data_IF_150077896648
#
_entry.id   IF_150077896648
#
_cell.length_a   1.000
_cell.length_b   1.000
_cell.length_c   1.000
_cell.angle_alpha   90.00
_cell.angle_beta   90.00
_cell.angle_gamma   90.00
#
_symmetry.space_group_name_H-M   'P 1'
#
loop_
_entity.id
_entity.type
_entity.pdbx_description
1 polymer ?
#
# COMPACT_ATOMS: atom_id res chain seq x y z
N UNK A 1 -9.46 -10.97 0.21
CA UNK A 1 -9.88 -11.23 -0.96
C UNK A 1 -10.69 -10.32 -1.93
N UNK A 2 -11.71 -10.56 -2.00
CA UNK A 2 -12.81 -10.57 -2.32
C UNK A 2 -12.71 -9.01 -2.60
N UNK A 3 -12.64 -7.60 -1.73
CA UNK A 3 -12.73 -6.49 -2.34
C UNK A 3 -11.20 -6.09 -2.97
N UNK A 4 -10.12 -6.57 -2.69
CA UNK A 4 -8.89 -5.98 -2.87
C UNK A 4 -8.69 -7.24 -4.47
N UNK A 5 -9.40 -8.07 -4.63
CA UNK A 5 -9.28 -8.73 -5.57
C UNK A 5 -10.54 -8.86 -6.85
N UNK A 6 -11.21 -9.09 -6.80
CA UNK A 6 -12.92 -8.98 -7.57
C UNK A 6 -12.81 -6.94 -7.63
N UNK A 7 -12.87 -6.04 -6.71
CA UNK A 7 -13.17 -5.28 -6.76
C UNK A 7 -12.10 -3.91 -7.75
N UNK A 8 -10.76 -4.29 -7.77
CA UNK A 8 -9.91 -4.07 -8.66
C UNK A 8 -10.34 -4.65 -9.99
N UNK A 9 -10.71 -5.91 -9.80
CA UNK A 9 -11.24 -6.31 -11.83
C UNK A 9 -12.08 -6.29 -12.13
N UNK A 10 -12.96 -5.66 -11.25
CA UNK A 10 -14.22 -4.25 -11.64
C UNK A 10 -13.83 -3.23 -12.41
N UNK A 11 -13.22 -2.22 -11.48
CA UNK A 11 -12.83 -1.35 -11.45
C UNK A 11 -11.79 -0.90 -12.26
N UNK A 12 -10.67 -1.89 -12.56
CA UNK A 12 -10.04 -1.66 -14.09
C UNK A 12 -10.58 -2.02 -15.16
N UNK A 13 -11.93 -2.95 -15.45
CA UNK A 13 -12.80 -2.80 -16.57
C UNK A 13 -14.34 -1.51 -16.44
N UNK A 14 -14.44 -1.09 -15.68
CA UNK A 14 -14.62 0.31 -15.88
C UNK A 14 -13.78 1.22 -16.36
N UNK A 15 -12.70 1.40 -16.04
CA UNK A 15 -11.55 2.21 -16.36
C UNK A 15 -11.03 1.98 -17.95
N UNK A 16 -10.95 0.37 -18.24
CA UNK A 16 -10.46 0.63 -20.17
C UNK A 16 -12.34 0.86 -20.42
N UNK A 17 -13.96 0.31 -19.76
CA UNK A 17 -14.48 1.13 -20.81
C UNK A 17 -15.18 2.70 -20.97
N UNK A 18 -14.17 3.44 -19.88
CA UNK A 18 -14.06 4.81 -19.70
C UNK A 18 -12.73 5.20 -20.28
N UNK A 19 -12.40 4.83 -21.15
CA UNK A 19 -10.69 5.78 -21.04
C UNK A 19 -10.12 6.21 -20.21
N UNK A 20 -10.10 5.89 -19.00
CA UNK A 20 -9.98 6.50 -17.77
C UNK A 20 -8.28 6.13 -17.06
N UNK A 21 -7.83 6.74 -16.49
CA UNK A 21 -6.72 6.77 -15.48
C UNK A 21 -7.07 5.65 -14.52
N UNK A 22 -6.25 4.58 -14.06
CA UNK A 22 -6.74 4.35 -13.15
C UNK A 22 -5.72 4.12 -12.16
N UNK A 23 -5.13 4.29 -10.59
CA UNK A 23 -4.29 4.54 -9.73
C UNK A 23 -4.45 3.48 -9.18
N UNK A 24 -3.85 2.82 -8.42
CA UNK A 24 -4.08 1.77 -7.54
C UNK A 24 -3.28 2.04 -6.49
N UNK A 25 -3.89 2.18 -5.21
CA UNK A 25 -3.30 1.95 -4.22
C UNK A 25 -2.75 0.62 -3.19
N UNK A 26 -1.36 0.65 -3.69
CA UNK A 26 -0.70 -0.64 -3.54
C UNK A 26 -0.18 -0.51 -1.97
N UNK A 27 0.75 -1.15 -1.40
CA UNK A 27 1.24 -1.31 0.09
C UNK A 27 2.44 -1.55 0.16
N UNK A 28 3.50 -1.39 1.17
CA UNK A 28 4.66 -1.99 1.11
C UNK A 28 4.36 -3.55 1.80
N UNK A 29 3.31 -3.55 2.31
CA UNK A 29 2.95 -5.28 2.70
C UNK A 29 3.24 -6.41 1.21
N UNK A 30 3.03 -6.01 0.00
CA UNK A 30 3.55 -6.91 -0.90
C UNK A 30 5.04 -7.08 -1.00
N UNK A 31 5.88 -6.61 -0.04
CA UNK A 31 7.43 -6.65 0.26
C UNK A 31 7.24 -8.33 1.45
N UNK A 32 6.40 -8.19 2.06
CA UNK A 32 6.04 -8.99 3.42
C UNK A 32 7.39 -8.81 4.25
N UNK A 33 8.03 -9.75 4.96
CA UNK A 33 8.50 -10.15 5.45
C UNK A 33 10.25 -9.74 4.54
N UNK A 34 10.93 -8.81 4.36
CA UNK A 34 12.04 -8.47 3.30
C UNK A 34 12.83 -8.90 3.88
N UNK A 35 13.44 -9.77 2.78
CA UNK A 35 14.91 -10.14 2.92
C UNK A 35 16.49 -9.26 3.15
N UNK A 36 15.99 -7.98 2.39
CA UNK A 36 16.87 -6.76 1.67
C UNK A 36 16.17 -5.67 2.65
N UNK A 37 17.06 -4.84 2.38
CA UNK A 37 16.97 -3.54 3.06
C UNK A 37 18.00 -2.26 3.14
N UNK A 38 17.64 -1.15 2.50
CA UNK A 38 15.78 -0.64 2.41
C UNK A 38 15.25 -1.71 0.92
N UNK A 39 13.60 -1.75 0.75
CA UNK A 39 12.93 -2.42 -0.09
C UNK A 39 12.70 -1.41 -1.59
N UNK A 40 13.74 -1.83 -2.22
CA UNK A 40 13.49 -1.62 -3.34
C UNK A 40 11.99 -1.77 -4.63
N UNK A 41 11.52 -1.02 -5.66
CA UNK A 41 10.24 -1.35 -6.01
C UNK A 41 10.77 -3.05 -7.05
N UNK A 42 11.75 -2.97 -7.24
CA UNK A 42 12.26 -4.45 -8.09
C UNK A 42 12.44 -5.70 -7.00
N UNK A 43 12.06 -5.50 -6.10
CA UNK A 43 12.15 -6.47 -4.67
C UNK A 43 10.59 -6.98 -5.00
N UNK A 44 10.42 -8.52 -5.26
CA UNK A 44 9.63 -9.68 -5.65
C UNK A 44 8.97 -9.58 -3.55
N UNK A 45 9.17 -9.13 -2.82
CA UNK A 45 8.63 -9.87 -1.48
C UNK A 45 9.05 -11.63 -1.03
N UNK A 46 8.98 -11.09 0.17
CA UNK A 46 8.94 -12.56 1.03
C UNK A 46 7.61 -12.66 1.93
N UNK A 47 6.25 -13.31 0.83
CA UNK A 47 5.16 -13.47 1.72
C UNK A 47 4.51 -14.62 1.56
N UNK A 48 4.04 -14.84 2.62
CA UNK A 48 3.25 -16.34 3.15
C UNK A 48 1.69 -16.38 2.57
N UNK A 49 1.37 -16.92 1.54
CA UNK A 49 -0.02 -16.83 1.48
C UNK A 49 -1.03 -17.23 1.44
N UNK A 50 -0.45 -18.46 2.31
CA UNK A 50 -2.02 -18.91 3.72
C UNK A 50 -1.59 -18.57 4.57
N UNK A 51 -0.66 -17.49 5.25
CA UNK A 51 -0.91 -16.81 6.53
C UNK A 51 -2.04 -15.79 6.77
N UNK A 52 -2.41 -16.07 8.43
CA UNK A 52 -3.22 -14.80 8.54
C UNK A 52 -3.73 -13.28 7.82
N UNK A 53 -2.27 -13.44 7.64
CA UNK A 53 -2.69 -11.53 6.56
C UNK A 53 -2.27 -12.09 5.23
N UNK A 54 -2.14 -13.14 4.71
CA UNK A 54 -2.46 -13.10 3.21
C UNK A 54 -3.54 -12.46 2.77
N UNK A 55 -4.66 -12.85 3.60
CA UNK A 55 -5.75 -12.58 2.95
C UNK A 55 -5.43 -10.73 2.76
N UNK A 56 -5.22 -10.13 3.05
CA UNK A 56 -4.38 -8.71 2.77
C UNK A 56 -3.22 -8.73 1.75
N UNK A 57 -2.29 -9.10 2.08
CA UNK A 57 -0.81 -9.22 1.34
C UNK A 57 -1.30 -9.60 -0.24
N UNK A 58 -1.51 -10.90 -0.38
CA UNK A 58 -2.33 -11.30 -1.15
C UNK A 58 -3.43 -11.03 -2.27
N UNK A 59 -3.95 -10.67 -1.74
CA UNK A 59 -4.90 -9.24 -2.39
C UNK A 59 -4.65 -8.31 -3.01
N UNK A 60 -3.35 -7.62 -2.74
CA UNK A 60 -2.25 -6.42 -3.18
C UNK A 60 -1.79 -6.75 -4.10
N UNK A 61 -0.80 -8.30 -3.64
CA UNK A 61 -0.32 -8.58 -5.06
C UNK A 61 -0.75 -8.85 -6.03
N UNK A 62 -1.87 -9.52 -6.26
CA UNK A 62 -3.15 -9.93 -7.37
C UNK A 62 -3.14 -8.51 -7.95
N UNK A 63 -3.96 -7.47 -6.70
CA UNK A 63 -4.35 -6.22 -7.49
C UNK A 63 -3.23 -5.78 -8.43
N UNK A 64 -1.71 -5.33 -8.29
CA UNK A 64 -0.10 -5.76 -9.16
C UNK A 64 -0.88 -5.87 -10.32
N UNK A 65 -0.98 -6.96 -10.04
CA UNK A 65 -0.43 -8.22 -11.60
C UNK A 65 -2.02 -8.21 -12.36
N UNK A 66 -3.17 -7.76 -12.07
CA UNK A 66 -4.35 -7.56 -12.78
C UNK A 66 -4.29 -6.59 -13.37
N UNK A 67 -3.01 -4.85 -12.69
CA UNK A 67 -3.54 -3.79 -13.08
C UNK A 67 -2.78 -3.44 -14.17
N UNK A 68 -1.28 -4.40 -14.05
CA UNK A 68 0.10 -4.35 -15.05
C UNK A 68 -0.28 -5.31 -16.51
N UNK A 69 -1.48 -6.35 -16.15
CA UNK A 69 -2.12 -7.53 -17.18
C UNK A 69 -3.04 -6.56 -18.22
N UNK A 70 -3.67 -5.90 -17.46
CA UNK A 70 -5.00 -4.36 -17.92
C UNK A 70 -3.78 -3.30 -18.74
N UNK A 71 -2.78 -3.43 -17.99
CA UNK A 71 -1.74 -2.22 -18.95
C UNK A 71 -1.36 -2.92 -20.52
N UNK A 72 -0.82 -3.74 -19.91
CA UNK A 72 0.45 -4.61 -21.19
C UNK A 72 -0.80 -5.56 -22.71
N UNK A 73 -1.79 -5.65 -21.63
CA UNK A 73 -3.35 -6.09 -22.70
C UNK A 73 -4.26 -5.05 -23.42
N UNK A 74 -4.49 -4.07 -22.69
CA UNK A 74 -5.69 -3.66 -23.10
C UNK A 74 -5.25 -2.22 -22.93
N UNK A 75 -4.34 -1.72 -23.06
CA UNK A 75 -3.85 -0.14 -23.30
C UNK A 75 -4.34 0.75 -22.10
N UNK A 76 -4.92 0.19 -20.95
CA UNK A 76 -5.20 0.88 -19.65
C UNK A 76 -3.89 1.88 -19.25
N UNK A 77 -4.33 3.01 -19.04
CA UNK A 77 -3.21 3.87 -18.31
C UNK A 77 -3.37 3.44 -16.98
N UNK A 78 -2.34 2.87 -16.29
CA UNK A 78 -2.31 2.76 -15.11
C UNK A 78 -1.01 3.24 -14.10
N UNK A 79 -1.75 3.73 -12.80
CA UNK A 79 -0.35 3.78 -11.72
C UNK A 79 -0.56 3.14 -10.50
N UNK A 80 0.92 2.30 -9.90
CA UNK A 80 0.65 1.89 -8.75
C UNK A 80 1.63 2.89 -7.83
N UNK A 81 1.04 2.77 -7.05
CA UNK A 81 1.98 3.73 -6.11
C UNK A 81 1.95 2.63 -4.59
N UNK A 82 2.51 1.89 -3.83
CA UNK A 82 3.60 1.27 -2.75
C UNK A 82 3.42 2.17 -1.40
N UNK A 83 2.32 2.68 -0.91
CA UNK A 83 2.06 3.30 0.45
C UNK A 83 2.93 2.33 1.42
N UNK A 84 3.31 3.32 2.51
CA UNK A 84 4.18 2.73 3.11
C UNK A 84 3.87 3.60 4.52
N UNK A 85 3.99 3.61 5.64
CA UNK A 85 3.57 4.09 6.86
C UNK A 85 2.85 5.54 6.77
N UNK A 86 1.47 5.68 6.32
CA UNK A 86 1.08 7.21 6.09
C UNK A 86 0.43 7.45 8.06
N UNK A 87 0.94 8.69 8.44
CA UNK A 87 0.18 9.50 9.15
C UNK A 87 -0.20 10.87 8.78
N UNK A 88 -1.25 11.18 9.92
CA UNK A 88 -1.76 12.85 9.58
C UNK A 88 -3.03 12.87 10.45
N UNK A 89 -3.72 14.15 10.07
CA UNK A 89 -4.65 14.18 10.44
C UNK A 89 -5.57 13.26 10.15
N UNK A 90 -7.13 13.34 10.50
CA UNK A 90 -8.33 12.28 10.32
C UNK A 90 -7.52 10.70 10.34
N UNK A 91 -6.53 10.18 10.74
CA UNK A 91 -5.69 8.80 10.81
C UNK A 91 -7.02 8.04 11.68
N UNK A 92 -7.80 6.97 11.67
CA UNK A 92 -8.27 5.97 12.34
C UNK A 92 -7.44 5.89 13.98
N UNK A 93 -8.05 6.26 15.13
CA UNK A 93 -7.62 5.59 16.12
C UNK A 93 -7.61 4.68 16.76
N UNK A 94 -7.84 3.54 15.86
CA UNK A 94 -8.07 1.93 16.23
C UNK A 94 -7.84 1.71 15.00
N UNK A 95 -6.89 1.54 14.62
CA UNK A 95 -6.71 0.74 12.96
C UNK A 95 -5.53 -0.18 12.97
N UNK A 96 -5.05 -0.22 14.99
CA UNK A 96 -3.80 -1.38 15.06
C UNK A 96 -2.78 -0.73 14.51
N UNK A 97 -2.48 0.43 13.77
CA UNK A 97 -0.99 0.54 13.73
C UNK A 97 -0.16 1.29 14.87
N UNK A 98 1.10 0.97 15.00
CA UNK A 98 2.03 1.39 15.93
C UNK A 98 1.82 2.87 16.50
N UNK A 99 1.73 4.27 15.44
CA UNK A 99 1.92 5.46 15.50
C UNK A 99 0.20 6.10 16.13
N UNK A 100 -0.56 5.39 15.52
CA UNK A 100 -2.23 5.84 16.17
C UNK A 100 -2.11 5.09 17.83
N UNK A 101 -1.86 3.60 17.46
CA UNK A 101 -1.90 3.09 19.40
C UNK A 101 -1.22 4.11 19.88
N UNK A 102 0.28 4.35 19.89
CA UNK A 102 0.88 4.98 20.55
C UNK A 102 0.43 6.61 21.13
N UNK A 103 -0.09 7.43 19.88
CA UNK A 103 -0.79 8.66 20.12
C UNK A 103 -2.19 8.70 21.25
N UNK A 104 -2.84 7.58 20.85
CA UNK A 104 -4.59 7.25 21.49
C UNK A 104 -3.57 6.85 23.07
N UNK A 105 -2.49 6.18 23.36
CA UNK A 105 -2.52 5.62 24.72
C UNK A 105 -1.35 7.11 25.36
N UNK A 106 -0.58 7.60 24.99
CA UNK A 106 -0.05 8.76 25.63
C UNK A 106 -1.42 9.87 25.69
N UNK A 107 -2.31 10.35 24.72
CA UNK A 107 -3.35 11.54 25.32
C UNK A 107 -4.32 10.96 26.20
N UNK A 108 -4.24 9.34 26.75
CA UNK A 108 -5.26 8.93 28.09
C UNK A 108 -4.53 8.93 29.42
N UNK A 109 -2.65 8.95 28.91
CA UNK A 109 -1.86 8.77 30.23
C UNK A 109 -2.24 7.02 30.21
N UNK A 110 -2.56 6.48 29.07
CA UNK A 110 -2.12 4.80 29.24
C UNK A 110 -0.37 4.48 29.06
N UNK A 111 0.13 3.48 29.32
CA UNK A 111 1.72 3.15 29.38
C UNK A 111 1.61 2.87 27.74
N UNK A 112 2.62 3.03 26.82
CA UNK A 112 2.90 3.04 25.79
C UNK A 112 3.41 1.05 25.53
N UNK A 113 2.44 0.72 24.77
CA UNK A 113 2.90 -0.78 24.06
C UNK A 113 3.93 -1.15 23.32
N UNK A 114 5.12 -1.27 23.49
CA UNK A 114 5.80 -1.80 22.43
C UNK A 114 6.37 -3.28 22.43
N UNK A 115 5.55 -3.89 21.12
CA UNK A 115 6.04 -5.31 21.22
C UNK A 115 7.53 -6.32 21.06
N UNK A 116 7.94 -6.80 21.35
CA UNK A 116 9.23 -7.21 21.42
C UNK A 116 10.07 -6.34 22.12
N UNK A 117 11.32 -5.89 21.56
CA UNK A 117 12.52 -4.99 22.11
C UNK A 117 12.30 -3.66 21.70
N UNK A 118 11.47 -3.31 20.83
CA UNK A 118 11.20 -1.95 20.66
C UNK A 118 13.10 -1.88 19.34
N UNK A 119 13.51 -2.39 18.89
CA UNK A 119 14.67 -2.19 18.03
C UNK A 119 13.79 -2.10 16.78
N UNK A 120 12.68 -2.59 16.20
CA UNK A 120 12.19 -2.21 14.53
C UNK A 120 12.23 -0.93 14.25
N UNK A 121 12.82 -0.92 13.09
CA UNK A 121 12.92 0.50 12.04
C UNK A 121 11.64 0.16 11.42
N UNK A 122 10.92 1.19 11.44
CA UNK A 122 9.53 1.83 10.11
C UNK A 122 10.30 3.16 9.98
N UNK A 123 9.81 3.24 8.63
CA UNK A 123 9.65 4.86 8.09
C UNK A 123 8.12 4.68 7.67
N UNK A 124 7.69 6.34 8.26
CA UNK A 124 6.86 6.92 8.15
C UNK A 124 7.11 8.45 7.62
N UNK A 125 5.67 8.53 6.36
CA UNK A 125 5.09 9.65 5.68
C UNK A 125 4.22 10.36 6.04
N UNK A 126 4.20 12.03 6.08
CA UNK A 126 3.37 12.74 6.55
C UNK A 126 2.01 12.26 5.01
N UNK A 127 0.85 12.52 5.50
CA UNK A 127 -0.47 12.25 4.68
C UNK A 127 -0.28 13.29 3.75
N UNK A 128 0.12 14.88 3.67
CA UNK A 128 0.45 15.73 2.75
C UNK A 128 1.66 15.37 1.63
N UNK A 129 2.67 14.84 1.53
CA UNK A 129 3.80 14.50 1.04
C UNK A 129 3.25 12.94 0.67
N UNK A 130 2.21 12.24 1.08
CA UNK A 130 1.38 10.92 0.13
C UNK A 130 0.60 11.54 -0.80
N UNK A 131 -0.21 12.00 -0.40
CA UNK A 131 -1.24 12.97 -1.24
C UNK A 131 -0.38 13.58 -2.47
N UNK A 132 0.35 14.47 -2.29
CA UNK A 132 1.30 15.00 -3.23
C UNK A 132 2.08 14.41 -4.51
N UNK A 133 2.53 12.89 -3.38
CA UNK A 133 3.26 11.85 -4.60
C UNK A 133 2.24 10.72 -5.22
N UNK A 134 1.20 10.79 -4.99
CA UNK A 134 0.17 10.56 -5.34
C UNK A 134 -0.60 10.66 -6.69
N UNK A 135 -0.85 12.19 -6.17
CA UNK A 135 -1.07 13.16 -7.33
C UNK A 135 0.01 13.39 -8.66
N UNK A 136 1.18 13.45 -8.39
CA UNK A 136 2.01 13.51 -9.53
C UNK A 136 2.25 12.29 -10.04
N UNK A 137 2.32 11.34 -9.40
CA UNK A 137 2.54 9.84 -10.47
C UNK A 137 1.35 9.79 -11.14
N UNK A 138 0.04 10.60 -10.25
CA UNK A 138 -1.40 9.83 -11.38
C UNK A 138 -0.96 11.20 -12.72
N UNK A 139 -0.87 11.97 -12.54
CA UNK A 139 -0.45 13.22 -13.82
C UNK A 139 0.89 12.67 -14.68
N UNK A 140 1.50 11.87 -14.50
CA UNK A 140 2.71 11.39 -15.10
C UNK A 140 2.59 10.63 -15.74
N UNK A 141 3.17 9.99 -16.96
CA UNK A 141 3.71 8.97 -17.59
C UNK A 141 4.09 7.60 -17.41
N UNK A 142 4.24 7.41 -15.73
CA UNK A 142 5.28 6.61 -15.33
C UNK A 142 4.34 5.14 -14.84
N UNK A 143 4.45 3.77 -15.48
CA UNK A 143 3.38 2.75 -15.51
C UNK A 143 4.04 1.77 -14.32
N UNK A 144 5.06 1.66 -13.94
CA UNK A 144 5.56 0.69 -12.69
C UNK A 144 5.78 1.15 -11.58
N UNK A 145 5.74 0.19 -10.90
CA UNK A 145 5.29 0.20 -9.02
C UNK A 145 6.29 1.85 -8.83
N UNK A 146 5.70 2.50 -8.23
CA UNK A 146 6.52 3.56 -7.13
C UNK A 146 6.50 3.36 -5.40
N UNK A 147 7.27 3.26 -4.76
CA UNK A 147 7.53 3.74 -3.59
C UNK A 147 7.02 4.67 -3.08
N UNK A 148 6.29 5.44 -2.03
CA UNK A 148 5.94 6.60 -1.62
C UNK A 148 6.32 6.68 -0.01
N UNK A 149 7.42 6.93 0.38
CA UNK A 149 7.80 7.11 1.84
C UNK A 149 8.28 8.24 2.67
#
# INVERSE_FOLDING_TARGET
LKVGSLGTHKALGLAKAKGATFVLASTSEVYGDPLVHPQKEDYWGNVNPIGDRGVYDEAKRFAEAMTMAYHRYHGVETRIVRIFNTYGTRMRINDGRALPAFMSQALRGDDITVFGDGSQTRSFTYVDDLVEGIYRLAMSDYNEPVNIL
#
